data_IF_787609642077
#
_entry.id   IF_787609642077
#
_cell.length_a   1.000
_cell.length_b   1.000
_cell.length_c   1.000
_cell.angle_alpha   90.00
_cell.angle_beta   90.00
_cell.angle_gamma   90.00
#
_symmetry.space_group_name_H-M   'P 1'
#
loop_
_entity.id
_entity.type
_entity.pdbx_description
1 polymer ?
#
# COMPACT_ATOMS: atom_id res chain seq x y z
N UNK A 1 -0.25 13.65 0.05
CA UNK A 1 -0.41 12.31 1.08
C UNK A 1 0.63 13.16 1.98
N UNK A 2 1.73 13.34 2.23
CA UNK A 2 2.33 13.78 3.77
C UNK A 2 2.19 15.25 4.47
N UNK A 3 1.25 16.23 3.85
CA UNK A 3 0.98 17.49 4.74
C UNK A 3 0.44 17.13 5.54
N UNK A 4 -0.79 16.26 5.81
CA UNK A 4 -1.36 15.73 7.11
C UNK A 4 -0.34 15.36 8.15
N UNK A 5 0.71 14.94 8.26
CA UNK A 5 1.82 14.52 9.17
C UNK A 5 2.28 15.48 9.73
N UNK A 6 2.60 15.44 10.91
CA UNK A 6 3.69 16.53 11.74
C UNK A 6 2.95 18.20 11.62
N UNK A 7 1.54 17.79 11.19
CA UNK A 7 0.62 18.96 11.23
C UNK A 7 1.41 20.33 10.62
N UNK A 8 1.51 19.46 9.13
CA UNK A 8 2.16 20.21 7.45
C UNK A 8 3.49 20.62 7.56
N UNK A 9 4.32 20.66 8.84
CA UNK A 9 5.59 21.17 9.16
C UNK A 9 6.58 19.89 7.90
N UNK A 10 6.41 20.26 6.36
CA UNK A 10 7.57 19.44 5.59
C UNK A 10 8.28 20.64 4.85
N UNK A 11 8.97 19.67 4.86
CA UNK A 11 10.52 20.47 3.65
C UNK A 11 10.59 19.78 2.69
N UNK A 12 10.51 20.17 1.37
CA UNK A 12 11.05 19.53 0.15
C UNK A 12 12.27 19.99 0.23
N UNK A 13 13.14 18.89 -0.11
CA UNK A 13 14.74 19.01 0.00
C UNK A 13 14.76 18.28 -1.78
N UNK A 14 15.35 19.42 -2.93
CA UNK A 14 15.98 18.72 -3.34
C UNK A 14 17.48 17.98 -4.34
N UNK A 15 17.15 16.51 -4.20
CA UNK A 15 18.16 16.08 -4.51
C UNK A 15 18.94 15.59 -6.18
N UNK A 16 18.26 14.93 -6.70
CA UNK A 16 18.66 14.63 -7.91
C UNK A 16 17.46 14.96 -9.12
N UNK A 17 17.49 14.82 -10.02
CA UNK A 17 16.93 15.44 -11.42
C UNK A 17 17.51 15.77 -12.46
N UNK A 18 18.14 14.66 -13.89
CA UNK A 18 18.97 14.92 -14.99
C UNK A 18 17.81 15.57 -16.02
N UNK A 19 16.36 15.32 -16.22
CA UNK A 19 15.38 15.41 -16.89
C UNK A 19 15.30 16.90 -17.05
N UNK A 20 15.97 18.11 -17.18
CA UNK A 20 15.05 19.49 -16.75
C UNK A 20 13.75 19.71 -16.95
N UNK A 21 13.01 18.85 -17.80
CA UNK A 21 11.54 19.34 -18.51
C UNK A 21 10.72 18.33 -17.08
N UNK A 22 11.21 17.71 -16.80
CA UNK A 22 10.56 16.49 -16.05
C UNK A 22 11.37 17.39 -14.30
N UNK A 23 12.05 17.79 -14.23
CA UNK A 23 12.33 18.61 -12.77
C UNK A 23 11.60 19.79 -13.01
N UNK A 24 11.19 20.35 -13.79
CA UNK A 24 10.35 21.57 -13.21
C UNK A 24 8.77 21.25 -13.57
N UNK A 25 7.85 19.95 -14.00
CA UNK A 25 7.16 19.46 -13.70
C UNK A 25 6.94 19.31 -12.40
N UNK A 26 7.80 18.25 -12.16
CA UNK A 26 7.15 17.87 -10.83
C UNK A 26 7.40 18.61 -9.72
N UNK A 27 8.83 19.50 -9.59
CA UNK A 27 8.82 20.66 -8.98
C UNK A 27 7.81 21.49 -8.36
N UNK A 28 7.40 22.12 -9.94
CA UNK A 28 5.90 23.23 -9.95
C UNK A 28 4.64 22.13 -9.18
N UNK A 29 4.46 21.23 -9.63
CA UNK A 29 3.43 20.48 -8.93
C UNK A 29 3.41 20.09 -7.22
N UNK A 30 4.68 20.12 -7.00
CA UNK A 30 4.87 20.15 -5.22
C UNK A 30 4.55 21.29 -4.67
N UNK A 31 5.23 22.18 -5.66
CA UNK A 31 5.08 23.50 -4.94
C UNK A 31 3.71 24.09 -5.04
N UNK A 32 3.29 23.74 -5.41
CA UNK A 32 1.77 24.20 -6.16
C UNK A 32 0.79 23.37 -4.64
N UNK A 33 1.17 22.24 -4.43
CA UNK A 33 0.56 21.57 -3.55
C UNK A 33 1.02 21.63 -2.35
N UNK A 34 2.12 22.21 -1.97
CA UNK A 34 2.44 22.82 -0.57
C UNK A 34 1.78 24.39 -0.19
N UNK A 35 1.37 25.12 -1.45
CA UNK A 35 0.73 26.26 -0.83
C UNK A 35 -0.71 26.30 -1.33
N UNK A 36 -1.45 24.86 -1.28
CA UNK A 36 -2.60 24.38 -0.99
C UNK A 36 -3.49 24.14 -2.67
N UNK A 37 -3.06 23.87 -3.41
CA UNK A 37 -3.81 23.89 -4.23
C UNK A 37 -3.79 22.42 -4.41
N UNK A 38 -5.00 22.03 -4.93
CA UNK A 38 -5.41 20.29 -5.36
C UNK A 38 -4.39 20.05 -6.47
N UNK A 39 -3.89 18.56 -6.08
CA UNK A 39 -2.76 18.26 -7.10
C UNK A 39 -3.57 17.23 -7.79
N UNK A 40 -3.18 17.21 -9.11
CA UNK A 40 -3.99 16.83 -10.53
C UNK A 40 -3.67 15.10 -9.74
N UNK A 41 -5.30 14.74 -10.31
CA UNK A 41 -5.77 13.29 -9.63
C UNK A 41 -4.97 12.21 -11.31
N UNK A 42 -4.24 11.76 -10.82
CA UNK A 42 -4.09 9.92 -11.68
C UNK A 42 -5.34 9.86 -12.18
N UNK A 43 -5.12 9.92 -13.62
CA UNK A 43 -6.28 9.60 -14.40
C UNK A 43 -6.44 7.74 -14.06
N UNK A 44 -7.67 7.53 -14.25
CA UNK A 44 -8.31 6.00 -14.02
C UNK A 44 -7.42 4.79 -15.01
N UNK A 45 -6.97 5.51 -16.38
CA UNK A 45 -5.87 4.39 -16.45
C UNK A 45 -4.77 4.49 -16.38
N UNK A 46 -4.16 5.33 -15.66
CA UNK A 46 -3.05 5.01 -14.69
C UNK A 46 -3.23 3.84 -13.38
N UNK A 47 -4.48 3.90 -12.86
CA UNK A 47 -4.54 2.54 -12.20
C UNK A 47 -4.97 1.15 -12.68
N UNK A 48 -4.95 1.27 -14.29
CA UNK A 48 -5.18 -0.44 -14.97
C UNK A 48 -3.78 -0.75 -15.34
N UNK A 49 -2.54 -0.22 -15.23
CA UNK A 49 -1.39 0.03 -15.49
C UNK A 49 -0.79 -1.82 -15.00
N UNK A 50 -0.67 -2.60 -14.86
CA UNK A 50 -0.32 -4.50 -14.88
C UNK A 50 0.68 -3.78 -13.57
N UNK A 51 0.55 -4.76 -12.17
CA UNK A 51 1.59 -4.63 -11.54
C UNK A 51 3.02 -5.26 -11.89
N UNK A 52 4.15 -4.31 -11.86
CA UNK A 52 5.19 -5.38 -12.36
C UNK A 52 5.29 -6.17 -11.20
N UNK A 53 5.69 -7.81 -11.00
CA UNK A 53 5.49 -8.74 -10.32
C UNK A 53 7.19 -8.64 -9.64
N UNK A 54 8.37 -7.89 -10.37
CA UNK A 54 9.39 -7.90 -9.35
C UNK A 54 8.81 -6.72 -8.10
N UNK A 55 8.57 -5.21 -8.58
CA UNK A 55 8.31 -4.59 -7.38
C UNK A 55 6.91 -5.21 -6.91
N UNK A 56 5.92 -5.57 -6.84
CA UNK A 56 5.01 -6.60 -5.75
C UNK A 56 6.09 -7.81 -4.96
N UNK A 57 7.06 -8.27 -5.15
CA UNK A 57 8.01 -9.18 -4.66
C UNK A 57 8.70 -8.23 -3.66
N UNK A 58 9.21 -7.31 -4.13
CA UNK A 58 10.42 -6.52 -3.44
C UNK A 58 9.08 -5.68 -1.81
N UNK A 59 8.26 -5.14 -2.42
CA UNK A 59 7.07 -4.42 -1.37
C UNK A 59 6.91 -5.22 -0.09
N UNK A 60 6.66 -6.62 -0.65
CA UNK A 60 6.10 -7.93 0.10
C UNK A 60 7.15 -8.45 0.85
N UNK A 61 8.60 -8.61 0.31
CA UNK A 61 10.09 -8.70 1.12
C UNK A 61 10.11 -7.33 2.38
N UNK A 62 9.75 -6.65 2.00
CA UNK A 62 10.36 -5.28 2.36
C UNK A 62 9.56 -5.67 4.02
N UNK A 63 7.79 -5.64 3.52
CA UNK A 63 7.17 -5.72 4.28
C UNK A 63 7.76 -6.66 5.84
N UNK A 64 7.77 -8.02 4.92
CA UNK A 64 8.28 -9.11 5.84
C UNK A 64 9.28 -8.49 6.91
N UNK A 65 10.13 -8.19 6.78
CA UNK A 65 11.38 -8.04 7.29
C UNK A 65 10.89 -6.91 8.36
N UNK A 66 10.37 -5.92 7.89
CA UNK A 66 9.80 -4.82 9.02
C UNK A 66 8.57 -4.90 9.84
N UNK A 67 7.99 -6.27 9.57
CA UNK A 67 6.82 -6.19 10.40
C UNK A 67 7.14 -6.88 11.67
N UNK A 68 8.53 -6.85 12.74
CA UNK A 68 8.56 -7.36 13.70
C UNK A 68 8.43 -6.04 14.44
N UNK A 69 8.91 -4.59 13.87
CA UNK A 69 9.17 -3.33 14.12
C UNK A 69 7.98 -2.10 14.00
N UNK A 70 7.36 -2.61 12.54
CA UNK A 70 6.12 -1.49 12.89
C UNK A 70 4.34 -2.42 13.40
N UNK A 71 3.80 -1.84 13.71
CA UNK A 71 2.52 -2.14 14.60
C UNK A 71 0.95 -2.53 12.52
N UNK A 72 1.71 -1.57 12.25
CA UNK A 72 0.77 -1.42 10.82
C UNK A 72 1.29 -1.96 9.81
N UNK A 73 2.34 -2.76 10.25
CA UNK A 73 2.41 -4.00 9.19
C UNK A 73 2.15 -5.72 10.10
N UNK A 74 1.95 -4.96 10.79
CA UNK A 74 0.94 -6.67 11.47
C UNK A 74 -0.01 -7.39 10.67
N UNK A 75 -0.27 -8.22 9.78
CA UNK A 75 -1.48 -8.72 9.09
C UNK A 75 -2.03 -9.80 10.42
N UNK A 76 -3.38 -9.09 11.05
CA UNK A 76 -3.58 -10.57 11.10
C UNK A 76 -3.68 -11.63 10.50
N UNK A 77 -3.28 -12.78 10.40
CA UNK A 77 -2.90 -13.90 9.88
C UNK A 77 -4.37 -13.70 9.26
N UNK A 78 -5.06 -13.72 8.12
CA UNK A 78 -6.07 -13.96 7.46
C UNK A 78 -6.98 -15.74 7.82
N UNK A 79 -7.60 -15.35 8.55
CA UNK A 79 -8.47 -16.95 9.16
C UNK A 79 -8.00 -17.94 7.97
N UNK A 80 -7.69 -18.71 8.04
CA UNK A 80 -7.19 -19.56 6.94
C UNK A 80 -8.94 -19.97 6.55
N UNK A 81 -9.51 -19.31 5.55
CA UNK A 81 -10.75 -19.63 5.08
C UNK A 81 -10.97 -21.24 5.00
N UNK A 82 -10.37 -21.68 4.93
CA UNK A 82 -9.90 -23.41 4.93
C UNK A 82 -10.14 -24.11 5.85
N UNK A 83 -9.84 -23.24 7.34
CA UNK A 83 -9.75 -23.60 8.59
C UNK A 83 -11.34 -23.65 8.83
N UNK A 84 -12.05 -22.79 8.38
CA UNK A 84 -13.44 -22.41 8.88
C UNK A 84 -14.07 -23.67 7.45
N UNK A 85 -13.61 -24.08 6.59
CA UNK A 85 -14.33 -25.05 5.64
C UNK A 85 -14.21 -26.32 6.27
N UNK A 86 -12.76 -26.54 6.62
CA UNK A 86 -12.84 -27.55 7.46
C UNK A 86 -13.31 -28.21 9.07
N UNK A 87 -13.43 -26.92 9.41
CA UNK A 87 -14.44 -26.87 10.90
C UNK A 87 -15.79 -27.28 10.62
N UNK A 88 -16.59 -26.51 9.03
CA UNK A 88 -17.89 -26.94 9.05
C UNK A 88 -18.12 -28.55 8.16
N UNK A 89 -17.10 -28.74 7.68
CA UNK A 89 -17.13 -30.13 7.40
C UNK A 89 -16.88 -31.73 8.03
N UNK A 90 -15.94 -30.90 9.60
CA UNK A 90 -15.95 -31.93 10.47
C UNK A 90 -17.48 -31.64 11.28
N UNK A 91 -17.94 -30.81 11.41
CA UNK A 91 -19.29 -30.87 11.88
C UNK A 91 -20.15 -31.40 11.65
N UNK A 92 -20.17 -31.40 10.34
CA UNK A 92 -21.63 -32.36 9.47
C UNK A 92 -21.08 -33.38 9.57
N UNK A 93 -20.06 -34.29 9.65
CA UNK A 93 -19.36 -35.36 9.59
C UNK A 93 -19.59 -35.54 10.89
N UNK A 94 -19.72 -35.32 12.34
CA UNK A 94 -19.93 -35.49 13.38
C UNK A 94 -21.36 -35.97 14.00
N UNK A 95 -22.31 -35.05 12.90
CA UNK A 95 -23.63 -34.74 13.29
C UNK A 95 -24.19 -36.17 12.35
N UNK A 96 -23.62 -36.37 11.47
CA UNK A 96 -23.87 -37.82 10.82
C UNK A 96 -23.43 -39.36 11.60
N UNK A 97 -22.71 -38.66 12.04
CA UNK A 97 -22.35 -40.40 13.16
C UNK A 97 -23.09 -40.93 14.11
N UNK A 98 -24.30 -39.75 15.03
CA UNK A 98 -24.51 -39.84 16.24
C UNK A 98 -26.37 -40.13 15.61
N UNK A 99 -26.45 -40.73 14.43
CA UNK A 99 -27.92 -41.29 13.94
C UNK A 99 -27.97 -42.47 13.14
#
# INVERSE_FOLDING_TARGET
>A
MLLPLANGRVLEVLEGGYCLHQLNICGSACVATLLGDVPVRCSEDSAKYPQDDVSVRTIQMIKDIHRPYWSSLFTIPDQDDNEIDKLAENLQKTASIKN
#
